data_IF_755829487541
#
_entry.id   IF_755829487541
#
_cell.length_a   1.000
_cell.length_b   1.000
_cell.length_c   1.000
_cell.angle_alpha   90.00
_cell.angle_beta   90.00
_cell.angle_gamma   90.00
#
_symmetry.space_group_name_H-M   'P 1'
#
loop_
_entity.id
_entity.type
_entity.pdbx_description
1 polymer ?
#
# COMPACT_ATOMS: atom_id res chain seq x y z
N UNK A 1 21.69 -40.17 -12.61
CA UNK A 1 21.85 -38.98 -13.49
C UNK A 1 21.13 -38.29 -13.74
N UNK A 2 19.97 -38.53 -14.72
CA UNK A 2 19.24 -37.59 -15.08
C UNK A 2 17.86 -37.11 -14.08
N UNK A 3 17.83 -38.33 -13.59
CA UNK A 3 16.78 -38.45 -12.37
C UNK A 3 17.07 -37.21 -11.19
N UNK A 4 18.60 -37.01 -10.87
CA UNK A 4 18.53 -36.04 -9.18
C UNK A 4 18.94 -34.37 -10.72
N UNK A 5 18.44 -33.77 -11.52
CA UNK A 5 18.82 -33.03 -12.32
C UNK A 5 16.82 -32.81 -12.06
N UNK A 6 16.10 -33.46 -12.43
CA UNK A 6 14.84 -33.85 -12.00
C UNK A 6 14.21 -32.80 -11.05
N UNK A 7 14.60 -33.91 -9.98
CA UNK A 7 14.50 -33.16 -8.62
C UNK A 7 14.64 -31.89 -7.90
N UNK A 8 16.28 -31.33 -8.78
CA UNK A 8 16.50 -30.27 -7.99
C UNK A 8 15.96 -29.07 -9.46
N UNK A 9 14.96 -29.14 -10.09
CA UNK A 9 14.40 -28.31 -11.07
C UNK A 9 12.79 -28.61 -10.00
N UNK A 10 12.55 -29.50 -9.89
CA UNK A 10 11.42 -29.43 -9.11
C UNK A 10 11.18 -28.67 -7.90
N UNK A 11 12.28 -28.89 -7.09
CA UNK A 11 13.07 -28.27 -5.83
C UNK A 11 13.15 -26.39 -5.79
N UNK A 12 13.26 -26.22 -6.99
CA UNK A 12 13.38 -25.11 -7.42
C UNK A 12 12.03 -24.24 -7.80
N UNK A 13 11.60 -24.76 -8.33
CA UNK A 13 9.92 -24.37 -8.37
C UNK A 13 8.89 -24.59 -7.28
N UNK A 14 8.99 -25.36 -6.53
CA UNK A 14 8.36 -25.23 -5.07
C UNK A 14 8.75 -23.95 -4.30
N UNK A 15 10.35 -23.73 -4.34
CA UNK A 15 10.57 -22.51 -3.55
C UNK A 15 10.13 -21.11 -3.98
N UNK A 16 10.16 -20.95 -5.82
CA UNK A 16 8.99 -20.25 -6.42
C UNK A 16 7.96 -20.04 -6.05
N UNK A 17 7.59 -20.98 -5.73
CA UNK A 17 5.61 -20.81 -5.46
C UNK A 17 5.55 -20.73 -4.22
N UNK A 18 6.57 -20.51 -3.48
CA UNK A 18 6.63 -19.92 -1.66
C UNK A 18 5.91 -18.20 -1.83
N UNK A 19 7.13 -17.80 -2.67
CA UNK A 19 7.49 -16.50 -3.01
C UNK A 19 6.00 -15.54 -3.08
N UNK A 20 5.11 -16.45 -3.86
CA UNK A 20 3.97 -15.82 -4.29
C UNK A 20 2.70 -15.67 -3.11
N UNK A 21 3.11 -15.94 -2.21
CA UNK A 21 2.50 -15.65 -1.14
C UNK A 21 3.00 -15.02 0.24
N UNK A 22 3.60 -13.85 -0.36
CA UNK A 22 4.47 -12.70 0.32
C UNK A 22 3.22 -11.55 0.61
N UNK A 23 3.23 -10.90 1.84
CA UNK A 23 2.33 -10.12 2.24
C UNK A 23 1.68 -9.53 1.46
N UNK A 24 0.19 -8.53 1.41
CA UNK A 24 -0.13 -8.17 0.51
C UNK A 24 0.07 -6.59 1.52
N UNK A 25 1.34 -6.12 -0.15
CA UNK A 25 1.44 -4.36 0.65
C UNK A 25 0.72 -3.58 -1.06
N UNK A 26 0.77 -2.39 -0.31
CA UNK A 26 0.44 -1.41 -1.25
C UNK A 26 1.20 -0.17 -1.00
N UNK A 27 1.75 0.30 -2.52
CA UNK A 27 2.95 1.32 -2.14
C UNK A 27 2.57 2.52 -3.20
N UNK A 28 2.65 4.05 -2.89
CA UNK A 28 2.55 4.74 -3.68
C UNK A 28 3.49 6.14 -3.67
N UNK A 29 3.95 6.01 -4.51
CA UNK A 29 4.66 7.23 -4.71
C UNK A 29 4.62 8.89 -5.16
N UNK A 30 4.76 9.86 -4.68
CA UNK A 30 4.72 11.22 -5.57
C UNK A 30 5.04 11.23 -6.90
N UNK A 31 4.95 11.75 -7.50
CA UNK A 31 5.00 12.30 -9.35
C UNK A 31 6.59 12.63 -9.12
N UNK A 32 7.77 13.61 -8.29
CA UNK A 32 8.68 13.34 -8.11
C UNK A 32 9.45 12.19 -7.70
N UNK A 33 9.05 10.84 -7.20
CA UNK A 33 9.33 10.14 -6.32
C UNK A 33 10.24 10.35 -5.10
N UNK A 34 9.94 11.41 -4.51
CA UNK A 34 10.10 12.03 -2.84
C UNK A 34 9.54 11.91 -1.95
N UNK A 35 8.34 11.57 -2.00
CA UNK A 35 7.62 10.85 -1.15
C UNK A 35 7.10 9.41 -1.34
N UNK A 36 6.94 8.42 -0.71
CA UNK A 36 6.68 7.41 -0.41
C UNK A 36 5.74 6.77 0.02
N UNK A 37 5.17 6.28 0.12
CA UNK A 37 3.89 5.69 1.33
C UNK A 37 3.79 4.30 1.06
N UNK A 38 3.60 3.37 2.40
CA UNK A 38 3.42 2.20 1.65
C UNK A 38 2.70 1.76 3.04
N UNK A 39 1.42 0.72 2.90
CA UNK A 39 0.09 0.27 3.58
C UNK A 39 0.76 -1.46 3.78
N UNK A 40 0.82 -2.06 4.96
CA UNK A 40 1.09 -3.29 5.05
C UNK A 40 0.15 -4.13 6.14
N UNK A 41 -0.20 -4.90 6.11
CA UNK A 41 -1.05 -5.56 6.83
C UNK A 41 0.37 -6.35 8.17
N UNK A 42 -0.39 -6.06 9.25
CA UNK A 42 0.94 -6.56 10.73
C UNK A 42 -0.09 -6.94 11.73
N UNK A 43 -0.74 -8.40 11.22
CA UNK A 43 -1.25 -9.36 12.21
C UNK A 43 -2.66 -9.05 11.92
N UNK A 44 -2.95 -9.08 10.43
CA UNK A 44 -4.02 -8.44 9.86
C UNK A 44 -4.44 -7.04 10.68
N UNK A 45 -3.78 -6.00 10.67
CA UNK A 45 -4.05 -4.77 11.19
C UNK A 45 -3.38 -3.78 9.71
N UNK A 46 -4.00 -2.50 9.37
CA UNK A 46 -3.17 -1.91 8.69
C UNK A 46 -1.86 -1.25 9.50
N UNK A 47 -1.29 -1.32 9.11
CA UNK A 47 0.44 -0.28 8.99
C UNK A 47 0.01 0.58 8.41
N UNK A 48 1.02 1.83 8.14
CA UNK A 48 1.08 2.58 6.98
C UNK A 48 2.61 3.42 7.68
N UNK A 49 3.42 3.55 6.26
CA UNK A 49 4.71 4.14 6.57
C UNK A 49 5.42 5.59 5.46
N UNK A 50 5.70 6.18 5.78
CA UNK A 50 5.70 7.42 4.96
C UNK A 50 7.26 8.10 4.57
N UNK A 51 7.90 7.85 3.84
CA UNK A 51 9.42 8.14 3.80
C UNK A 51 9.52 9.56 2.80
N UNK A 52 10.38 10.43 3.09
CA UNK A 52 10.94 11.95 2.42
C UNK A 52 12.16 11.90 2.09
N UNK A 53 12.41 11.43 0.81
CA UNK A 53 13.84 11.50 0.92
C UNK A 53 14.62 10.82 1.24
N UNK A 54 14.18 9.60 1.19
CA UNK A 54 14.94 8.35 1.60
C UNK A 54 14.65 8.57 3.08
N UNK A 55 14.58 8.88 3.68
CA UNK A 55 14.52 9.38 5.09
C UNK A 55 12.85 9.40 5.61
N UNK A 56 12.97 7.99 6.43
CA UNK A 56 11.62 7.75 6.98
C UNK A 56 11.11 8.77 8.09
N UNK A 57 9.64 9.13 7.97
CA UNK A 57 9.29 10.13 9.06
C UNK A 57 8.12 9.35 9.90
N UNK A 58 7.41 8.79 9.06
CA UNK A 58 6.27 7.30 9.71
C UNK A 58 7.09 6.42 9.36
N UNK A 59 7.02 5.42 10.40
CA UNK A 59 7.43 4.01 10.28
C UNK A 59 6.23 3.32 11.21
N UNK A 60 5.68 2.24 10.27
CA UNK A 60 4.84 1.50 11.38
C UNK A 60 3.62 1.49 11.52
N UNK A 61 2.78 3.15 11.14
CA UNK A 61 1.81 3.76 11.99
C UNK A 61 0.80 2.41 11.89
N UNK A 62 -0.39 2.72 13.23
CA UNK A 62 -1.49 2.07 13.01
C UNK A 62 -2.67 2.51 12.23
N UNK A 63 -3.23 2.27 11.41
CA UNK A 63 -4.15 2.73 10.42
C UNK A 63 -5.68 2.34 11.23
N UNK A 64 -6.13 2.41 12.76
CA UNK A 64 -7.27 2.12 13.07
C UNK A 64 -8.56 2.87 13.49
N UNK A 65 -9.51 2.83 13.16
CA UNK A 65 -10.60 3.96 14.07
C UNK A 65 -11.56 3.33 14.93
N UNK A 66 -11.60 3.91 16.09
CA UNK A 66 -11.95 3.72 17.46
C UNK A 66 -13.64 4.47 17.47
N UNK A 67 -14.60 3.70 17.97
CA UNK A 67 -15.58 4.29 18.39
C UNK A 67 -16.46 3.93 19.82
N UNK A 68 -17.14 4.26 19.65
CA UNK A 68 -17.27 4.05 21.19
C UNK A 68 -18.08 2.60 21.35
N UNK A 69 -18.64 2.12 20.17
CA UNK A 69 -19.26 0.80 20.14
C UNK A 69 -18.52 -0.61 19.40
N UNK A 70 -16.96 -0.16 19.61
CA UNK A 70 -16.11 -1.17 18.80
C UNK A 70 -15.02 -0.36 18.56
N UNK A 71 -13.80 -1.02 17.24
CA UNK A 71 -12.54 0.09 16.83
C UNK A 71 -13.32 -0.99 15.15
N UNK A 72 -12.41 -0.27 14.42
CA UNK A 72 -12.44 -1.09 12.57
C UNK A 72 -10.68 -1.07 12.61
N UNK A 73 -10.78 -1.71 11.87
CA UNK A 73 -9.29 -1.74 11.48
C UNK A 73 -7.95 -2.88 12.37
N UNK A 74 -8.38 -3.73 13.35
CA UNK A 74 -7.65 -4.74 13.89
C UNK A 74 -7.92 -5.92 13.59
N UNK A 75 -8.84 -5.81 12.39
CA UNK A 75 -8.76 -7.58 11.42
C UNK A 75 -9.86 -7.24 10.15
N UNK A 76 -8.94 -7.10 9.17
CA UNK A 76 -9.03 -6.66 7.58
C UNK A 76 -8.48 -7.43 6.96
N UNK A 77 -8.69 -7.22 5.94
CA UNK A 77 -8.09 -7.76 4.39
C UNK A 77 -8.35 -6.53 3.58
N UNK A 78 -6.78 -6.70 2.70
CA UNK A 78 -6.76 -5.48 1.77
C UNK A 78 -7.04 -5.96 0.58
N UNK A 79 -8.43 -5.62 -0.09
CA UNK A 79 -8.78 -6.03 -1.47
C UNK A 79 -7.74 -4.82 -2.58
N UNK A 80 -8.12 -5.32 -4.09
CA UNK A 80 -7.43 -4.72 -4.78
C UNK A 80 -7.49 -3.22 -4.86
N UNK A 81 -6.45 -2.77 -4.68
CA UNK A 81 -6.07 -1.22 -4.81
C UNK A 81 -6.24 -1.37 -5.92
N UNK A 82 -6.84 0.37 -6.19
CA UNK A 82 -7.03 1.37 -7.68
C UNK A 82 -6.36 2.63 -7.55
N UNK A 83 -5.27 2.49 -8.65
CA UNK A 83 -4.13 3.48 -9.13
C UNK A 83 -4.61 4.55 -9.78
N UNK A 84 -4.73 5.92 -9.73
CA UNK A 84 -5.30 6.71 -10.70
C UNK A 84 -4.26 8.07 -10.34
N UNK A 85 -3.92 8.99 -11.59
CA UNK A 85 -3.02 10.24 -11.47
C UNK A 85 -4.27 11.30 -11.58
N UNK A 86 -4.26 12.25 -11.02
CA UNK A 86 -4.74 13.50 -11.15
C UNK A 86 -3.94 14.48 -11.50
N UNK A 87 -4.27 15.03 -12.47
CA UNK A 87 -3.38 16.28 -13.10
C UNK A 87 -4.69 17.45 -13.20
N UNK A 88 -4.24 18.71 -12.37
CA UNK A 88 -5.27 19.96 -12.04
C UNK A 88 -4.67 21.12 -12.60
N UNK A 89 -4.92 21.94 -13.02
CA UNK A 89 -4.65 23.59 -13.08
C UNK A 89 -5.63 24.13 -13.23
N UNK A 90 -5.71 24.86 -12.11
CA UNK A 90 -6.62 26.01 -11.51
C UNK A 90 -5.75 27.40 -11.69
N UNK A 91 -6.14 28.36 -10.95
CA UNK A 91 -6.15 30.13 -11.37
C UNK A 91 -6.09 30.42 -9.69
N UNK A 92 -4.87 31.00 -8.85
CA UNK A 92 -5.56 31.77 -7.87
C UNK A 92 -5.50 32.97 -8.06
N UNK A 93 -6.48 33.68 -7.63
CA UNK A 93 -7.26 34.91 -7.66
C UNK A 93 -6.77 35.56 -6.66
N UNK A 94 -6.03 35.56 -6.24
CA UNK A 94 -4.86 36.55 -4.79
C UNK A 94 -3.84 37.67 -5.52
N UNK A 95 -4.44 38.89 -5.49
CA UNK A 95 -3.39 40.02 -6.14
C UNK A 95 -3.57 39.33 -7.28
N UNK A 96 -2.33 39.01 -8.10
CA UNK A 96 -2.22 38.91 -9.17
C UNK A 96 -2.55 37.44 -9.39
N UNK A 97 -2.87 37.11 -11.05
CA UNK A 97 -3.65 35.86 -11.72
C UNK A 97 -2.38 35.12 -11.46
N UNK A 98 -2.49 33.67 -10.57
CA UNK A 98 -1.32 33.06 -10.37
C UNK A 98 -2.18 31.44 -11.31
N UNK A 99 -1.20 30.92 -11.98
CA UNK A 99 -1.88 29.66 -12.56
C UNK A 99 -0.86 28.25 -12.02
N UNK A 100 -1.56 27.45 -11.21
CA UNK A 100 -1.28 26.69 -10.54
C UNK A 100 -1.74 25.33 -11.39
N UNK A 101 -0.56 24.48 -11.25
CA UNK A 101 -0.88 22.96 -12.32
C UNK A 101 -0.17 22.17 -10.95
N UNK A 102 -1.14 21.44 -10.94
CA UNK A 102 -1.56 20.19 -9.80
C UNK A 102 -1.07 18.84 -10.18
N UNK A 103 0.14 17.86 -10.29
CA UNK A 103 0.02 16.98 -10.51
C UNK A 103 -0.18 15.69 -8.92
N UNK A 104 -1.06 15.01 -8.97
CA UNK A 104 -0.82 14.30 -7.85
C UNK A 104 -1.23 12.48 -8.24
N UNK A 105 -0.82 11.57 -7.51
CA UNK A 105 -1.36 10.29 -7.66
C UNK A 105 -1.99 10.20 -6.77
N UNK A 106 -2.87 9.05 -7.03
CA UNK A 106 -3.97 8.83 -5.65
C UNK A 106 -3.75 7.13 -5.82
N UNK A 107 -4.43 6.69 -4.41
CA UNK A 107 -4.63 5.09 -4.22
C UNK A 107 -6.48 4.94 -3.54
N UNK A 108 -6.80 4.15 -4.24
CA UNK A 108 -7.79 4.12 -3.18
C UNK A 108 -7.90 2.71 -2.57
N UNK A 109 -7.31 2.32 -1.56
CA UNK A 109 -7.35 0.84 -0.93
C UNK A 109 -8.49 0.40 -0.21
N UNK A 110 -9.41 -0.53 -0.89
CA UNK A 110 -10.53 -0.98 0.11
C UNK A 110 -9.57 -2.39 1.27
N UNK A 111 -10.31 -1.71 2.13
CA UNK A 111 -10.19 -2.33 3.53
C UNK A 111 -11.67 -3.46 3.76
N UNK A 112 -11.88 -4.62 4.08
CA UNK A 112 -12.51 -5.47 4.55
C UNK A 112 -12.51 -6.12 6.14
N UNK A 113 -13.22 -5.75 6.71
CA UNK A 113 -13.79 -5.94 8.09
C UNK A 113 -13.49 -7.56 7.63
N UNK A 114 -12.89 -8.44 8.25
CA UNK A 114 -13.45 -9.93 8.59
C UNK A 114 -13.72 -10.05 9.95
N UNK A 115 -15.13 -10.53 9.45
CA UNK A 115 -15.52 -10.59 10.98
C UNK A 115 -15.77 -12.43 10.60
N UNK A 116 -15.46 -13.08 12.24
CA UNK A 116 -15.29 -14.40 12.45
C UNK A 116 -16.79 -14.49 13.11
N UNK A 117 -18.09 -14.87 12.33
CA UNK A 117 -18.84 -15.13 12.95
C UNK A 117 -19.30 -16.50 12.89
N UNK A 118 -19.66 -16.95 13.94
CA UNK A 118 -20.20 -18.46 14.26
C UNK A 118 -21.34 -19.00 14.47
#
# INVERSE_FOLDING_TARGET
>A
MKKESIYLILAFFILCAHSLYANKSVRLSSPNGKIKFSLVLDKNSPVYSVAFNKQTLIQDSPLTLTFDNGAFGENVKINKPVFSTKEETYELIVGKAKHIHSLSKEVIIPLEAVSYTH
#
